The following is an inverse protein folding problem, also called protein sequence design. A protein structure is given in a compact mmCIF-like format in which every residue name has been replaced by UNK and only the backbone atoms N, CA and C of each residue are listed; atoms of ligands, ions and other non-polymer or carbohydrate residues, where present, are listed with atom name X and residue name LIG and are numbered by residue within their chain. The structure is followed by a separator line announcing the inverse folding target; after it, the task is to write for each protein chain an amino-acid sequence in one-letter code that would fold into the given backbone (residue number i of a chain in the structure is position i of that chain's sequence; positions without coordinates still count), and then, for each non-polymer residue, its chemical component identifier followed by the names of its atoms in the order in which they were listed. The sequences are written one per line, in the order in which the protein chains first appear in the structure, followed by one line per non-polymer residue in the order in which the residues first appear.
data_IF_937848547306
#
_entry.id   IF_937848547306
#
_cell.length_a   1.000
_cell.length_b   1.000
_cell.length_c   1.000
_cell.angle_alpha   90.00
_cell.angle_beta   90.00
_cell.angle_gamma   90.00
#
_symmetry.space_group_name_H-M   'P 1'
#
loop_
_entity.id
_entity.type
_entity.pdbx_description
1 polymer ?
#
# COMPACT_ATOMS: atom_id res chain seq x y z
N UNK A 1 24.39 2.92 6.89
CA UNK A 1 23.34 2.74 5.87
C UNK A 1 21.51 3.12 6.12
N UNK A 2 21.07 4.20 5.55
CA UNK A 2 20.24 5.22 5.89
C UNK A 2 18.73 3.99 5.60
N UNK A 3 17.65 3.38 6.57
CA UNK A 3 16.81 2.76 6.30
C UNK A 3 15.65 3.36 5.20
N UNK A 4 14.91 2.38 4.64
CA UNK A 4 13.61 2.54 3.80
C UNK A 4 12.69 2.06 3.99
N UNK A 5 11.75 3.40 3.90
CA UNK A 5 10.12 3.48 4.37
C UNK A 5 9.94 3.22 2.41
N UNK A 6 8.96 2.05 2.37
CA UNK A 6 8.57 1.93 0.80
C UNK A 6 6.68 1.76 1.30
N UNK A 7 6.17 2.75 1.07
CA UNK A 7 5.09 3.34 1.01
C UNK A 7 4.25 2.51 -0.16
N UNK A 8 3.62 1.34 -0.36
CA UNK A 8 2.44 1.08 -1.63
C UNK A 8 1.53 1.47 -1.77
N UNK A 9 0.43 2.33 -2.29
CA UNK A 9 -0.48 2.87 -2.41
C UNK A 9 -1.90 2.53 -3.55
N UNK A 10 -2.64 2.56 -4.02
CA UNK A 10 -3.28 2.43 -4.96
C UNK A 10 -4.78 2.27 -4.76
N UNK A 11 -5.86 2.24 -5.83
CA UNK A 11 -7.11 1.67 -5.55
C UNK A 11 -7.27 -0.21 -5.20
N UNK A 12 -8.28 -0.22 -4.59
CA UNK A 12 -9.06 -1.58 -4.28
C UNK A 12 -8.46 -2.49 -5.75
N UNK A 13 -8.20 -4.15 -5.70
CA UNK A 13 -8.35 -4.63 -7.19
C UNK A 13 -6.93 -4.58 -7.33
N UNK A 14 -6.24 -3.08 -7.81
CA UNK A 14 -4.87 -2.95 -8.10
C UNK A 14 -3.72 -3.87 -7.98
N UNK A 15 -3.94 -4.78 -6.73
CA UNK A 15 -2.61 -5.40 -6.49
C UNK A 15 -1.52 -4.66 -5.67
N UNK A 16 -1.80 -4.45 -4.95
CA UNK A 16 -1.40 -4.14 -3.65
C UNK A 16 -0.43 -5.29 -3.19
N UNK A 17 -0.92 -6.06 -2.20
CA UNK A 17 -0.69 -7.00 -1.45
C UNK A 17 -0.61 -8.17 -2.03
N UNK A 18 -0.50 -8.38 -3.38
CA UNK A 18 0.25 -9.74 -4.47
C UNK A 18 1.64 -9.12 -4.86
N UNK A 19 1.98 -7.32 -5.13
CA UNK A 19 2.94 -7.59 -5.28
C UNK A 19 3.83 -7.49 -4.18
N UNK A 20 3.25 -6.61 -2.90
CA UNK A 20 4.27 -6.00 -1.17
C UNK A 20 4.59 -7.24 -0.77
N UNK A 21 3.98 -8.77 -0.96
CA UNK A 21 4.31 -10.06 -0.86
C UNK A 21 5.62 -10.36 -1.67
N UNK A 22 5.32 -10.69 -2.77
CA UNK A 22 6.41 -10.48 -3.68
C UNK A 22 7.22 -9.87 -3.45
N UNK A 23 7.55 -8.36 -3.19
CA UNK A 23 8.75 -7.84 -2.95
C UNK A 23 9.25 -7.74 -1.57
N UNK A 24 8.39 -7.90 -1.01
CA UNK A 24 8.69 -8.37 1.00
C UNK A 24 9.77 -9.87 0.66
N UNK A 25 9.22 -10.93 -0.04
CA UNK A 25 10.16 -11.94 -0.38
C UNK A 25 11.76 -11.80 -0.95
N UNK A 26 11.81 -10.53 -1.68
CA UNK A 26 12.84 -10.15 -2.53
C UNK A 26 13.58 -9.07 -1.94
N UNK A 27 12.90 -8.63 -0.61
CA UNK A 27 14.27 -8.24 -0.22
C UNK A 27 14.30 -8.63 1.58
N UNK A 28 16.10 -8.35 1.20
CA UNK A 28 16.40 -8.84 2.89
C UNK A 28 16.25 -7.98 3.69
N UNK A 29 15.85 -8.44 5.00
CA UNK A 29 16.10 -7.78 6.23
C UNK A 29 14.69 -6.48 6.00
N UNK A 30 13.57 -7.21 5.47
CA UNK A 30 12.64 -6.12 4.98
C UNK A 30 11.30 -6.38 6.19
N UNK A 31 10.64 -5.72 6.66
CA UNK A 31 9.37 -5.83 7.57
C UNK A 31 8.26 -5.40 6.46
N UNK A 32 7.10 -6.15 6.65
CA UNK A 32 5.87 -5.99 5.71
C UNK A 32 4.70 -5.34 7.14
N UNK A 33 3.97 -4.38 6.55
CA UNK A 33 3.34 -4.26 6.80
C UNK A 33 1.50 -4.11 5.85
N UNK A 34 0.78 -4.87 5.91
CA UNK A 34 -0.62 -4.62 4.94
C UNK A 34 -1.42 -3.94 5.95
N UNK A 35 -1.51 -2.67 5.67
CA UNK A 35 -2.77 -1.83 6.44
C UNK A 35 -4.54 -2.85 6.82
N UNK A 36 -4.70 -3.71 5.98
CA UNK A 36 -5.69 -3.98 5.90
C UNK A 36 -6.08 -5.15 7.37
N UNK A 37 -4.93 -5.83 7.67
CA UNK A 37 -4.67 -6.36 8.66
C UNK A 37 -4.70 -5.47 9.90
N UNK A 38 -4.54 -4.36 10.00
CA UNK A 38 -4.70 -3.58 11.03
C UNK A 38 -6.24 -3.36 11.35
N UNK A 39 -7.13 -3.91 10.63
CA UNK A 39 -8.64 -3.28 10.63
C UNK A 39 -9.27 -4.49 10.32
N UNK A 40 -8.98 -5.57 11.38
CA UNK A 40 -9.33 -6.84 10.94
C UNK A 40 -10.67 -7.06 12.46
N UNK A 41 -12.10 -6.18 11.86
CA UNK A 41 -12.99 -6.57 12.90
C UNK A 41 -13.97 -6.78 12.86
N UNK A 42 -14.78 -7.68 13.58
CA UNK A 42 -16.42 -8.17 13.11
C UNK A 42 -17.68 -7.93 13.98
N UNK A 43 -18.42 -7.39 13.72
CA UNK A 43 -18.72 -6.97 12.42
C UNK A 43 -17.82 -5.74 11.88
N UNK A 44 -17.65 -5.20 10.44
CA UNK A 44 -16.79 -4.14 10.38
C UNK A 44 -17.31 -2.83 10.25
N UNK A 45 -16.23 -2.17 11.13
CA UNK A 45 -17.57 -0.66 11.45
C UNK A 45 -16.19 0.20 10.79
N UNK A 46 -16.81 1.23 10.32
CA UNK A 46 -16.19 2.89 9.35
C UNK A 46 -16.43 3.64 9.95
N UNK A 47 -15.84 4.05 11.51
CA UNK A 47 -16.25 5.20 12.02
C UNK A 47 -14.98 6.23 12.52
N UNK A 48 -14.95 7.40 13.20
CA UNK A 48 -14.28 8.28 13.13
C UNK A 48 -13.42 7.28 14.59
N UNK A 49 -13.72 7.13 15.02
CA UNK A 49 -13.00 5.95 16.41
C UNK A 49 -11.77 5.06 15.57
N UNK A 50 -12.49 4.07 15.10
CA UNK A 50 -11.89 2.77 14.51
C UNK A 50 -10.66 3.50 13.49
N UNK A 51 -11.17 4.63 12.55
CA UNK A 51 -10.30 5.13 11.72
C UNK A 51 -9.07 6.11 12.79
N UNK A 52 -9.42 6.33 13.74
CA UNK A 52 -8.87 7.15 14.52
C UNK A 52 -7.26 5.64 15.56
N UNK A 53 -8.15 4.39 15.47
CA UNK A 53 -7.73 3.87 16.06
C UNK A 53 -6.35 2.91 15.12
N UNK A 54 -7.15 2.51 14.02
CA UNK A 54 -6.17 1.79 13.03
C UNK A 54 -5.27 2.58 12.70
N UNK A 55 -5.62 4.16 12.48
CA UNK A 55 -3.67 5.00 12.23
C UNK A 55 -2.93 4.47 13.09
N UNK A 56 -3.50 5.02 14.41
CA UNK A 56 -2.80 5.22 15.79
C UNK A 56 -1.56 3.39 15.32
N UNK A 57 -2.48 2.33 15.74
CA UNK A 57 -1.75 1.26 15.23
C UNK A 57 -0.39 1.32 14.13
N UNK A 58 -0.81 1.61 12.61
CA UNK A 58 -0.21 1.43 11.85
C UNK A 58 1.01 2.65 11.96
N UNK A 59 0.74 3.84 12.56
CA UNK A 59 2.02 4.34 13.43
C UNK A 59 2.73 3.48 13.91
N UNK A 60 2.46 3.27 14.85
CA UNK A 60 3.16 2.64 16.00
C UNK A 60 3.69 1.40 15.63
N UNK A 61 2.98 0.16 14.40
CA UNK A 61 4.08 -0.76 14.00
C UNK A 61 5.26 -0.18 13.15
N UNK A 62 5.05 0.82 11.93
CA UNK A 62 5.94 1.51 11.02
C UNK A 62 6.95 2.02 11.85
N UNK A 63 7.06 2.62 13.25
CA UNK A 63 8.17 3.20 14.13
C UNK A 63 8.91 1.72 14.79
N UNK A 64 7.96 1.14 15.15
CA UNK A 64 8.60 -0.30 16.28
C UNK A 64 9.72 -0.83 14.95
N UNK A 65 8.92 -0.79 13.63
CA UNK A 65 9.42 -1.66 12.47
C UNK A 65 11.28 -0.95 12.16
N UNK A 66 10.91 0.29 12.14
CA UNK A 66 11.97 1.32 11.54
C UNK A 66 13.04 1.64 12.78
N UNK A 67 12.84 1.42 14.10
CA UNK A 67 13.58 1.47 15.29
C UNK A 67 14.60 -0.02 15.54
N UNK A 68 13.93 -1.00 15.02
CA UNK A 68 14.23 -2.60 15.07
C UNK A 68 15.94 -2.18 14.37
N UNK A 69 17.12 -2.66 15.17
CA UNK A 69 18.12 -3.00 14.27
C UNK A 69 18.33 -3.62 12.77
N UNK A 70 17.73 -5.17 12.66
CA UNK A 70 17.79 -5.61 11.85
C UNK A 70 16.86 -5.16 10.61
N UNK A 71 16.39 -4.19 10.92
CA UNK A 71 15.23 -3.33 10.03
C UNK A 71 16.12 -2.41 8.63
N UNK A 72 16.24 -2.61 7.41
CA UNK A 72 16.85 -2.44 6.24
C UNK A 72 15.78 -1.37 5.56
N UNK A 73 14.26 -2.52 5.63
CA UNK A 73 13.26 -1.91 4.45
C UNK A 73 12.21 -2.01 5.53
N UNK A 74 11.31 -1.27 5.39
CA UNK A 74 9.94 -0.96 5.86
C UNK A 74 8.98 -1.14 4.83
N UNK A 75 8.44 -2.04 4.54
CA UNK A 75 7.17 -2.25 3.57
C UNK A 75 5.81 -2.17 4.23
N UNK A 76 5.05 -1.05 3.62
CA UNK A 76 3.31 -0.51 3.82
C UNK A 76 2.81 -0.23 3.08
N UNK A 77 1.73 -1.50 2.71
CA UNK A 77 1.15 -1.38 1.47
C UNK A 77 -0.67 -0.62 2.40
N UNK A 78 -1.47 -0.08 1.52
CA UNK A 78 -2.98 0.19 2.28
C UNK A 78 -3.69 0.92 1.15
N UNK A 79 -4.95 1.47 1.40
CA UNK A 79 -5.81 1.93 0.32
C UNK A 79 -5.18 3.66 1.08
N UNK A 80 -4.20 4.24 0.59
CA UNK A 80 -4.24 6.10 0.78
C UNK A 80 -4.88 7.01 -0.64
N UNK A 81 -5.87 7.30 -0.42
CA UNK A 81 -6.28 7.68 -1.79
C UNK A 81 -5.95 9.68 -1.55
N UNK A 82 -5.78 9.84 -0.62
CA UNK A 82 -5.42 11.56 -0.29
C UNK A 82 -4.18 11.57 0.15
N UNK A 83 -3.36 12.70 -0.44
CA UNK A 83 -2.07 13.11 0.44
C UNK A 83 -1.98 13.46 2.08
N UNK A 84 -3.25 14.12 1.95
CA UNK A 84 -3.71 14.44 3.10
C UNK A 84 -3.78 13.25 4.10
N UNK A 85 -4.45 12.26 3.96
CA UNK A 85 -3.87 11.04 4.57
C UNK A 85 -2.74 10.22 4.62
N UNK A 86 -1.88 10.61 3.91
CA UNK A 86 -0.39 9.51 3.64
C UNK A 86 0.46 10.77 4.67
N UNK A 87 0.22 12.45 4.55
CA UNK A 87 0.94 13.10 5.57
C UNK A 87 0.66 12.98 6.93
N UNK A 88 -0.66 12.69 7.17
CA UNK A 88 -0.98 12.29 8.40
C UNK A 88 -0.67 10.79 9.24
N UNK A 89 0.06 9.99 8.32
CA UNK A 89 0.82 8.85 8.77
C UNK A 89 2.23 9.29 8.95
N UNK A 90 3.00 10.12 7.36
CA UNK A 90 4.27 10.49 7.71
C UNK A 90 4.52 11.82 8.47
N UNK A 91 4.05 12.37 9.21
CA UNK A 91 4.17 13.33 10.38
C UNK A 91 4.44 13.10 11.65
N UNK A 92 3.88 11.55 11.72
CA UNK A 92 3.80 10.69 13.10
C UNK A 92 5.09 9.40 12.92
N UNK A 93 5.94 9.34 11.86
CA UNK A 93 6.72 8.28 11.64
C UNK A 93 7.86 9.38 12.06
N UNK A 94 9.01 8.53 12.61
CA UNK A 94 10.41 9.06 13.41
C UNK A 94 10.99 8.79 11.65
N UNK A 95 11.21 9.91 10.65
CA UNK A 95 11.82 9.39 9.59
C UNK A 95 13.45 9.97 9.32
N UNK A 96 14.03 10.36 11.05
CA UNK A 96 15.52 10.41 11.37
C UNK A 96 16.14 9.03 10.49
N UNK A 97 17.03 9.91 9.48
CA UNK A 97 17.44 8.47 8.83
C UNK A 97 17.09 7.45 7.65
N UNK A 98 15.88 7.84 7.40
CA UNK A 98 14.91 6.94 6.42
C UNK A 98 14.78 7.94 5.50
N UNK A 99 15.14 7.30 4.38
CA UNK A 99 14.54 7.19 2.90
C UNK A 99 13.12 6.77 2.70
N UNK A 100 12.39 7.74 2.68
CA UNK A 100 10.68 7.44 2.06
C UNK A 100 10.26 7.45 0.60
N UNK A 101 9.87 6.50 0.30
CA UNK A 101 9.71 6.15 -1.61
C UNK A 101 7.92 5.73 -1.62
N UNK A 102 7.16 6.37 -1.94
CA UNK A 102 5.55 6.18 -1.98
C UNK A 102 5.61 6.23 -3.00
N UNK A 103 5.35 5.32 -3.59
CA UNK A 103 4.34 4.54 -4.63
C UNK A 103 2.67 4.11 -4.90
N UNK A 104 2.84 5.06 -6.19
CA UNK A 104 1.05 4.46 -6.59
C UNK A 104 1.03 3.67 -7.56
N UNK A 105 0.54 2.67 -7.18
CA UNK A 105 0.15 1.31 -8.09
C UNK A 105 -1.37 1.66 -8.78
N UNK A 106 -1.42 2.05 -10.26
CA UNK A 106 -1.82 2.00 -11.26
C UNK A 106 -2.35 0.95 -12.38
N UNK A 107 -3.53 1.12 -13.05
CA UNK A 107 -3.89 -0.05 -13.96
C UNK A 107 -4.96 1.21 -14.62
N UNK A 108 -5.16 0.47 -15.96
CA UNK A 108 -5.72 0.95 -16.68
C UNK A 108 -7.82 0.53 -16.17
N UNK A 109 -9.11 1.52 -16.48
CA UNK A 109 -10.00 0.88 -15.63
C UNK A 109 -10.32 -0.29 -16.10
N UNK A 110 -10.48 -0.53 -17.60
CA UNK A 110 -10.36 -2.18 -17.91
C UNK A 110 -10.16 -3.32 -17.26
N UNK A 111 -9.22 -3.05 -16.85
CA UNK A 111 -8.23 -4.34 -16.16
C UNK A 111 -8.71 -4.46 -14.62
N UNK A 112 -8.84 -2.97 -14.17
CA UNK A 112 -9.31 -3.16 -12.87
C UNK A 112 -10.85 -3.77 -12.92
N UNK A 113 -11.52 -3.39 -13.67
CA UNK A 113 -12.71 -3.72 -13.54
C UNK A 113 -12.71 -6.00 -13.64
N UNK A 114 -11.20 -6.37 -14.85
CA UNK A 114 -11.13 -7.31 -14.86
C UNK A 114 -11.16 -8.25 -13.76
N UNK A 115 -9.87 -7.36 -12.77
CA UNK A 115 -9.28 -8.31 -11.44
C UNK A 115 -10.23 -8.13 -10.48
N UNK A 116 -11.07 -7.12 -9.99
CA UNK A 116 -11.98 -7.25 -9.39
C UNK A 116 -13.24 -8.29 -9.48
N UNK A 117 -13.65 -8.25 -10.73
CA UNK A 117 -14.45 -9.33 -11.21
C UNK A 117 -13.71 -10.62 -10.93
N UNK A 118 -12.91 -11.17 -10.96
CA UNK A 118 -12.08 -12.44 -10.61
C UNK A 118 -12.27 -12.83 -9.15
N UNK A 119 -12.42 -11.59 -8.60
CA UNK A 119 -12.36 -11.65 -6.94
C UNK A 119 -13.18 -11.71 -6.30
N UNK A 120 -14.25 -11.13 -6.99
CA UNK A 120 -15.92 -11.45 -6.90
C UNK A 120 -16.37 -12.93 -7.74
N UNK A 121 -15.72 -13.64 -8.15
CA UNK A 121 -16.33 -15.19 -8.79
C UNK A 121 -15.79 -15.85 -7.76
N UNK A 122 -14.21 -15.38 -7.17
CA UNK A 122 -13.77 -16.14 -6.07
C UNK A 122 -14.44 -15.95 -4.93
N UNK A 123 -15.27 -15.22 -4.57
CA UNK A 123 -16.19 -15.02 -2.85
C UNK A 123 -14.83 -14.11 -2.35
N UNK A 124 -13.92 -13.42 -2.89
CA UNK A 124 -12.96 -12.11 -2.03
C UNK A 124 -13.65 -11.27 -1.51
N UNK A 125 -14.22 -10.79 -3.11
CA UNK A 125 -14.91 -8.88 -3.05
C UNK A 125 -16.33 -9.28 -3.29
N UNK A 126 -17.03 -8.05 -3.00
CA UNK A 126 -18.41 -7.98 -3.08
C UNK A 126 -18.30 -7.24 -4.58
N UNK A 127 -19.87 -7.36 -5.12
CA UNK A 127 -19.72 -6.17 -6.28
C UNK A 127 -19.70 -4.94 -6.39
N UNK A 128 -20.39 -4.45 -4.91
CA UNK A 128 -19.76 -3.24 -4.67
C UNK A 128 -18.64 -2.44 -4.97
N UNK A 129 -17.68 -3.34 -5.06
CA UNK A 129 -15.96 -3.28 -4.73
C UNK A 129 -16.09 -2.10 -6.39
N UNK A 130 -16.22 -2.68 -7.23
CA UNK A 130 -16.31 -1.93 -8.63
C UNK A 130 -16.62 -0.65 -8.61
N UNK A 131 -17.78 -0.64 -8.23
CA UNK A 131 -18.19 1.19 -7.74
C UNK A 131 -17.37 2.03 -7.18
N UNK A 132 -17.00 1.39 -5.87
CA UNK A 132 -15.86 1.84 -4.83
C UNK A 132 -14.72 2.53 -5.60
N UNK A 133 -14.35 1.39 -6.15
CA UNK A 133 -12.79 1.50 -6.73
C UNK A 133 -13.01 2.69 -7.77
N UNK A 134 -13.97 2.51 -8.48
CA UNK A 134 -13.92 3.45 -9.68
C UNK A 134 -14.10 5.19 -8.95
N UNK A 135 -14.86 5.10 -8.41
CA UNK A 135 -15.12 5.97 -7.73
C UNK A 135 -13.82 7.15 -6.94
N UNK A 136 -13.00 6.14 -6.46
CA UNK A 136 -11.46 6.70 -6.27
C UNK A 136 -10.22 6.22 -7.42
N UNK A 137 -10.63 6.21 -8.30
CA UNK A 137 -9.60 6.19 -9.26
C UNK A 137 -9.19 7.04 -9.09
N UNK A 138 -9.23 8.62 -9.72
CA UNK A 138 -8.91 9.59 -10.29
C UNK A 138 -8.34 10.02 -9.07
N UNK A 139 -8.42 10.18 -7.83
CA UNK A 139 -8.09 10.60 -7.13
C UNK A 139 -6.47 10.11 -6.91
N UNK A 140 -6.37 8.74 -7.32
CA UNK A 140 -4.55 8.53 -7.00
C UNK A 140 -3.77 9.08 -7.78
N UNK A 141 -4.36 9.60 -8.95
CA UNK A 141 -3.55 10.29 -10.34
C UNK A 141 -3.05 11.49 -9.76
N UNK A 142 -4.00 12.39 -9.03
CA UNK A 142 -3.81 13.44 -8.48
C UNK A 142 -2.63 13.50 -7.00
N UNK A 143 -2.59 12.38 -6.84
CA UNK A 143 -0.95 12.07 -5.83
C UNK A 143 0.02 11.91 -5.85
N UNK A 144 1.27 13.06 -4.98
CA UNK A 144 2.57 13.27 -5.14
C UNK A 144 3.09 11.86 -4.75
N UNK A 145 3.27 11.02 -5.42
CA UNK A 145 3.52 9.61 -5.46
C UNK A 145 4.39 9.30 -7.03
N UNK A 146 5.47 8.18 -6.80
CA UNK A 146 5.66 7.50 -8.10
C UNK A 146 4.41 6.69 -8.47
N UNK A 147 4.58 6.59 -9.64
CA UNK A 147 3.33 5.91 -10.77
C UNK A 147 3.92 5.04 -11.13
N UNK A 148 3.12 3.46 -10.75
CA UNK A 148 3.70 2.36 -11.80
C UNK A 148 2.42 2.24 -11.83
N UNK A 149 2.25 2.30 -13.51
CA UNK A 149 1.65 1.33 -14.54
C UNK A 149 1.62 -0.39 -14.24
N UNK A 150 0.67 -1.13 -13.92
CA UNK A 150 -0.15 -2.51 -13.65
C UNK A 150 -0.34 -3.12 -15.07
N UNK A 151 -0.79 -2.49 -15.70
CA UNK A 151 -1.39 -3.22 -17.03
C UNK A 151 -0.33 -3.57 -17.77
N UNK A 152 -1.32 -4.39 -18.23
CA UNK A 152 -0.03 -5.93 -19.06
C UNK A 152 0.95 -6.18 -18.56
N UNK A 153 1.78 -5.80 -16.91
CA UNK A 153 3.18 -6.81 -16.49
C UNK A 153 3.10 -7.69 -16.14
N UNK A 154 3.68 -8.64 -15.72
CA UNK A 154 3.86 -9.27 -15.07
C UNK A 154 4.34 -8.63 -13.51
N UNK A 155 4.09 -9.69 -12.13
CA UNK A 155 4.17 -9.43 -11.12
C UNK A 155 5.69 -8.67 -10.48
N UNK A 156 6.40 -9.73 -11.26
CA UNK A 156 7.94 -9.60 -11.40
C UNK A 156 8.87 -8.40 -12.06
N UNK A 157 8.49 -8.29 -13.20
CA UNK A 157 8.14 -6.99 -13.68
C UNK A 157 7.69 -5.49 -12.83
N UNK A 158 6.86 -5.78 -12.29
CA UNK A 158 6.53 -4.52 -11.44
C UNK A 158 7.37 -4.33 -10.20
N UNK A 159 7.51 -5.66 -9.73
CA UNK A 159 8.61 -5.82 -8.66
C UNK A 159 10.82 -5.38 -8.75
N UNK A 160 11.12 -5.51 -10.27
CA UNK A 160 11.84 -5.29 -10.81
C UNK A 160 11.87 -3.91 -10.73
N UNK A 161 10.65 -3.02 -11.49
CA UNK A 161 10.73 -1.27 -11.55
C UNK A 161 10.83 -0.45 -10.10
N UNK A 162 10.22 -1.03 -9.20
CA UNK A 162 10.07 -0.93 -7.52
C UNK A 162 11.22 -1.42 -7.23
N UNK A 163 12.22 -2.27 -7.28
CA UNK A 163 13.67 -2.27 -6.76
C UNK A 163 14.80 -1.37 -7.51
N UNK A 164 14.81 -1.04 -9.09
CA UNK A 164 14.63 0.29 -9.62
C UNK A 164 14.52 1.61 -8.79
N UNK A 165 13.70 1.56 -8.40
CA UNK A 165 13.38 3.40 -7.92
C UNK A 165 14.10 3.22 -6.33
N UNK A 166 13.98 2.25 -5.75
CA UNK A 166 14.68 2.13 -4.28
C UNK A 166 15.97 2.18 -3.85
N UNK A 167 16.75 1.39 -5.06
CA UNK A 167 18.15 1.43 -4.90
C UNK A 167 18.87 2.45 -5.75
N UNK A 168 18.41 3.38 -5.87
CA UNK A 168 18.93 4.66 -6.62
C UNK A 168 18.88 5.45 -5.27
#
# INVERSE_FOLDING_TARGET
MRKKLIIINGVMGVGKTTISKCLYKNLENCFWLDGDNVWMMNPFVVDEENKKMVLSNIIYIINNFLDNSNSKYVLFNWVIHTDEIMNKILNKINLIDVDVYKITLMCNKEELIKRINKDVELGIRDEDNIRRSLDKYDMYNEMNTIKIDTSNKSIDDIVKDIKVIIEK
#
